data_IF_584859310574
#
_entry.id   IF_584859310574
#
_cell.length_a   1.000
_cell.length_b   1.000
_cell.length_c   1.000
_cell.angle_alpha   90.00
_cell.angle_beta   90.00
_cell.angle_gamma   90.00
#
_symmetry.space_group_name_H-M   'P 1'
#
loop_
_entity.id
_entity.type
_entity.pdbx_description
1 polymer ?
#
# COMPACT_ATOMS: atom_id res chain seq x y z
N UNK A 1 -9.54 7.52 4.69
CA UNK A 1 -9.74 8.07 3.20
C UNK A 1 -8.85 6.90 2.28
N UNK A 2 -9.12 7.19 1.43
CA UNK A 2 -8.93 6.49 -0.02
C UNK A 2 -7.82 7.31 -0.93
N UNK A 3 -6.75 6.59 -1.68
CA UNK A 3 -6.03 8.07 -2.63
C UNK A 3 -7.20 8.00 -3.88
N UNK A 4 -7.33 9.03 -4.05
CA UNK A 4 -8.52 9.14 -5.16
C UNK A 4 -7.85 9.44 -6.65
N UNK A 5 -8.62 8.26 -7.24
CA UNK A 5 -8.34 8.45 -8.96
C UNK A 5 -9.62 7.35 -9.18
N UNK A 6 -10.13 7.54 -10.40
CA UNK A 6 -11.28 7.03 -11.40
C UNK A 6 -10.72 6.83 -12.87
N UNK A 7 -12.17 6.46 -13.35
CA UNK A 7 -11.57 6.22 -14.62
C UNK A 7 -11.06 6.97 -16.54
N UNK A 8 -11.15 8.44 -15.39
CA UNK A 8 -9.62 9.25 -16.17
C UNK A 8 -8.48 8.81 -15.90
N UNK A 9 -7.95 8.27 -15.09
CA UNK A 9 -6.55 7.86 -14.55
C UNK A 9 -5.81 6.49 -15.37
N UNK A 10 -6.95 5.79 -15.27
CA UNK A 10 -7.34 4.36 -15.40
C UNK A 10 -7.39 4.19 -17.46
N UNK A 11 -8.05 4.92 -17.87
CA UNK A 11 -7.89 4.71 -19.20
C UNK A 11 -7.12 5.38 -19.72
N UNK A 12 -6.39 6.48 -19.49
CA UNK A 12 -5.24 7.12 -19.47
C UNK A 12 -4.32 6.13 -20.01
N UNK A 13 -4.09 5.53 -18.58
CA UNK A 13 -2.81 4.33 -18.50
C UNK A 13 -3.14 3.10 -19.72
N UNK A 14 -4.51 3.06 -19.62
CA UNK A 14 -4.88 1.44 -20.31
C UNK A 14 -4.60 2.15 -22.05
N UNK A 15 -4.62 3.05 -22.57
CA UNK A 15 -4.46 3.54 -23.63
C UNK A 15 -2.97 4.16 -23.74
N UNK A 16 -2.08 4.17 -22.82
CA UNK A 16 -0.61 4.23 -22.83
C UNK A 16 0.42 3.42 -22.91
N UNK A 17 -0.08 2.12 -22.36
CA UNK A 17 0.12 0.92 -22.47
C UNK A 17 -0.26 -0.67 -21.85
N UNK A 18 -0.21 -1.43 -23.33
CA UNK A 18 -1.05 -2.34 -23.22
C UNK A 18 -0.90 -3.79 -21.82
N UNK A 19 0.94 -3.38 -21.47
CA UNK A 19 1.13 -4.70 -20.68
C UNK A 19 0.25 -4.17 -19.37
N UNK A 20 0.60 -2.74 -18.80
CA UNK A 20 -0.39 -1.82 -17.93
C UNK A 20 -1.70 -2.54 -17.99
N UNK A 21 -1.90 -1.98 -19.58
CA UNK A 21 -3.73 -2.61 -19.13
C UNK A 21 -4.43 -3.71 -18.60
N UNK A 22 -3.23 -4.96 -19.80
CA UNK A 22 -3.59 -6.08 -18.89
C UNK A 22 -3.73 -6.58 -16.95
N UNK A 23 -2.31 -5.66 -16.79
CA UNK A 23 -2.42 -5.59 -14.90
C UNK A 23 -3.55 -4.97 -14.88
N UNK A 24 -3.93 -3.71 -14.82
CA UNK A 24 -4.89 -3.09 -14.44
C UNK A 24 -6.33 -4.05 -14.86
N UNK A 25 -6.91 -4.41 -16.09
CA UNK A 25 -8.08 -5.15 -16.13
C UNK A 25 -8.25 -6.93 -15.49
N UNK A 26 -6.91 -7.37 -14.48
CA UNK A 26 -6.70 -8.16 -13.39
C UNK A 26 -6.98 -8.22 -12.29
N UNK A 27 -6.40 -7.26 -12.15
CA UNK A 27 -6.14 -6.14 -10.61
C UNK A 27 -7.56 -5.69 -10.30
N UNK A 28 -7.94 -5.13 -10.83
CA UNK A 28 -9.31 -4.17 -11.14
C UNK A 28 -8.66 -3.09 -10.13
N UNK A 29 -9.86 -2.06 -9.41
CA UNK A 29 -10.07 -1.35 -8.93
C UNK A 29 -9.01 -1.21 -7.22
N UNK A 30 -7.95 -0.74 -7.00
CA UNK A 30 -7.02 -0.80 -5.99
C UNK A 30 -7.53 0.45 -4.70
N UNK A 31 -8.20 -0.07 -3.36
CA UNK A 31 -8.41 0.62 -2.19
C UNK A 31 -6.56 0.96 -1.58
N UNK A 32 -6.45 2.53 -1.65
CA UNK A 32 -5.07 2.79 -1.04
C UNK A 32 -5.33 3.70 0.04
N UNK A 33 -5.49 3.15 1.07
CA UNK A 33 -5.14 4.30 2.70
C UNK A 33 -4.23 5.32 2.75
N UNK A 34 -4.59 5.97 2.98
CA UNK A 34 -3.84 7.41 2.63
C UNK A 34 -4.23 8.05 3.72
N UNK A 35 -2.98 8.99 4.38
CA UNK A 35 -3.19 9.85 5.77
C UNK A 35 -3.09 11.36 5.30
N UNK A 36 -4.05 12.15 5.44
CA UNK A 36 -4.30 13.60 4.39
C UNK A 36 -3.65 14.62 5.51
N UNK A 37 -3.30 14.39 7.08
CA UNK A 37 -2.87 14.96 7.55
C UNK A 37 -1.16 15.30 7.69
N UNK A 38 -0.16 16.17 7.06
CA UNK A 38 1.03 16.35 6.50
C UNK A 38 1.80 16.42 7.87
N UNK A 39 1.92 16.43 8.97
CA UNK A 39 2.02 16.60 10.10
C UNK A 39 2.25 15.08 10.54
N UNK A 40 1.18 14.19 10.87
CA UNK A 40 0.82 13.14 11.15
C UNK A 40 1.95 12.17 10.37
N UNK A 41 1.46 12.56 8.41
CA UNK A 41 2.01 12.22 8.06
C UNK A 41 3.77 11.88 7.99
N UNK A 42 4.65 13.15 8.39
CA UNK A 42 6.37 12.73 8.31
C UNK A 42 6.50 12.24 9.35
N UNK A 43 5.31 12.71 11.04
CA UNK A 43 5.87 11.26 11.80
C UNK A 43 5.94 9.63 11.82
N UNK A 44 4.53 9.63 11.10
CA UNK A 44 4.43 8.38 10.53
C UNK A 44 5.59 7.51 9.44
N UNK A 45 6.22 8.58 8.97
CA UNK A 45 7.15 7.67 7.86
C UNK A 45 8.79 7.63 8.90
N UNK A 46 8.52 8.83 9.80
CA UNK A 46 10.10 8.58 10.87
C UNK A 46 9.88 7.56 11.30
N UNK A 47 8.70 6.50 12.32
CA UNK A 47 8.42 5.76 12.47
C UNK A 47 8.36 4.45 11.91
N UNK A 48 7.83 4.38 10.95
CA UNK A 48 8.08 3.48 10.05
C UNK A 48 9.31 2.97 9.57
N UNK A 49 10.23 4.02 9.62
CA UNK A 49 11.72 3.18 8.87
C UNK A 49 12.41 2.31 9.74
N UNK A 50 12.87 1.56 9.15
CA UNK A 50 13.07 -0.07 8.97
C UNK A 50 12.75 -1.12 9.83
N UNK A 51 11.75 -0.66 10.05
CA UNK A 51 10.51 -1.66 11.02
C UNK A 51 9.32 -2.06 10.43
N UNK A 52 8.53 -2.94 10.74
CA UNK A 52 7.09 -3.97 9.98
C UNK A 52 6.20 -2.52 10.16
N UNK A 53 5.04 -2.76 9.59
CA UNK A 53 4.10 -2.13 9.55
C UNK A 53 3.40 -2.55 10.60
N UNK A 54 3.49 -3.91 11.31
CA UNK A 54 2.59 -3.96 12.96
C UNK A 54 2.84 -3.16 14.06
N UNK A 55 4.73 -2.98 13.79
CA UNK A 55 5.35 -2.60 14.98
C UNK A 55 5.40 -0.67 14.59
N UNK A 56 4.75 -0.33 13.45
CA UNK A 56 4.69 1.14 13.26
C UNK A 56 3.33 1.28 13.45
N UNK A 57 2.09 0.31 13.53
CA UNK A 57 0.89 0.60 14.17
C UNK A 57 0.91 0.44 16.14
N UNK A 58 1.77 -0.07 16.46
CA UNK A 58 1.48 -0.24 17.62
C UNK A 58 2.60 0.98 17.96
N UNK A 59 3.10 1.56 17.28
CA UNK A 59 4.25 2.50 18.47
C UNK A 59 2.85 3.56 18.30
N UNK A 60 2.55 3.76 16.81
CA UNK A 60 1.66 4.72 16.15
C UNK A 60 0.28 4.88 17.05
N UNK A 61 -0.62 3.77 17.68
CA UNK A 61 -1.14 3.99 18.62
C UNK A 61 -1.05 4.22 20.05
N UNK A 62 0.35 3.90 20.64
CA UNK A 62 0.88 4.16 21.82
C UNK A 62 1.33 5.95 22.10
N UNK A 63 1.33 6.56 21.00
CA UNK A 63 1.35 7.82 20.94
C UNK A 63 0.47 8.47 21.07
N UNK A 64 -0.15 7.93 20.46
CA UNK A 64 -1.67 7.96 20.55
C UNK A 64 -2.42 8.25 22.03
N UNK A 65 -2.14 7.51 22.49
CA UNK A 65 -2.53 7.16 23.85
C UNK A 65 -1.75 7.79 25.07
N UNK A 66 -0.94 7.92 24.72
CA UNK A 66 0.15 8.87 25.67
C UNK A 66 0.16 10.43 25.34
N UNK A 67 -0.19 10.72 24.56
CA UNK A 67 -0.09 12.55 24.42
C UNK A 67 -1.64 12.82 24.09
N UNK A 68 -2.55 12.11 23.51
CA UNK A 68 -4.10 12.34 23.24
C UNK A 68 -3.92 12.70 21.89
N UNK A 69 -4.65 14.15 21.30
CA UNK A 69 -3.59 14.48 19.92
C UNK A 69 -2.25 14.29 20.12
N UNK A 70 -1.36 14.30 19.02
CA UNK A 70 -0.55 14.12 17.96
C UNK A 70 -0.14 15.66 17.48
N UNK A 71 0.53 16.72 18.06
CA UNK A 71 0.79 18.11 17.32
C UNK A 71 2.07 18.65 17.76
N UNK A 72 2.38 19.40 17.32
CA UNK A 72 3.63 19.99 17.73
C UNK A 72 3.80 20.20 19.17
N UNK A 73 2.93 20.76 19.98
CA UNK A 73 3.39 21.14 21.34
C UNK A 73 3.46 19.88 22.38
N UNK A 74 1.82 18.97 22.11
CA UNK A 74 2.20 17.53 22.67
C UNK A 74 3.51 16.87 22.54
N UNK A 75 4.12 17.17 21.24
CA UNK A 75 5.49 16.16 21.11
C UNK A 75 6.66 16.98 21.88
N UNK A 76 6.66 18.72 22.03
CA UNK A 76 7.40 18.98 22.68
C UNK A 76 7.02 18.82 23.80
N UNK A 77 6.03 18.87 24.52
CA UNK A 77 5.95 18.62 25.96
C UNK A 77 6.47 17.26 26.51
N UNK A 78 6.07 16.09 25.70
CA UNK A 78 6.69 15.33 25.71
C UNK A 78 8.14 15.11 26.41
N UNK A 79 9.17 15.48 24.96
CA UNK A 79 10.14 15.40 24.96
C UNK A 79 10.35 14.10 24.58
N UNK A 80 11.98 13.74 24.15
CA UNK A 80 12.90 12.64 23.60
C UNK A 80 12.68 11.77 24.76
N UNK A 81 12.89 11.38 25.46
CA UNK A 81 13.38 10.49 26.57
C UNK A 81 11.91 9.90 26.54
N UNK A 82 10.42 10.20 26.94
CA UNK A 82 8.75 9.83 26.91
C UNK A 82 8.44 9.54 25.18
N UNK A 83 9.20 9.79 23.83
CA UNK A 83 8.80 9.20 22.99
C UNK A 83 9.92 8.19 22.55
N UNK A 84 10.63 8.08 23.02
CA UNK A 84 11.62 6.99 22.92
C UNK A 84 11.40 5.59 23.99
N UNK A 85 10.37 5.96 24.88
CA UNK A 85 9.93 5.11 25.77
C UNK A 85 8.57 4.32 25.06
N UNK A 86 7.78 5.20 24.17
CA UNK A 86 6.67 4.50 23.41
C UNK A 86 7.55 3.13 22.34
N UNK A 87 8.51 2.88 22.48
CA UNK A 87 9.60 2.07 21.07
C UNK A 87 9.69 2.43 20.17
N UNK A 88 10.21 3.70 19.66
CA UNK A 88 11.07 4.07 19.12
C UNK A 88 12.81 4.04 19.68
N UNK A 89 13.62 4.25 18.56
CA UNK A 89 14.65 4.50 18.58
C UNK A 89 15.24 5.74 19.03
N UNK A 90 16.17 6.63 20.31
CA UNK A 90 16.87 8.24 20.40
C UNK A 90 16.56 9.05 19.25
N UNK A 91 17.39 8.21 17.71
CA UNK A 91 17.72 9.19 17.04
C UNK A 91 16.17 9.36 15.94
N UNK A 92 14.87 8.43 16.10
CA UNK A 92 13.34 8.71 15.60
C UNK A 92 12.78 9.99 16.59
N UNK A 93 13.14 9.71 17.93
CA UNK A 93 12.58 10.35 18.66
C UNK A 93 13.07 11.80 19.06
N UNK A 94 14.34 12.11 18.33
CA UNK A 94 15.02 13.71 18.23
C UNK A 94 14.85 14.02 16.98
N UNK A 95 14.50 13.32 15.66
CA UNK A 95 13.69 13.77 14.64
C UNK A 95 12.33 14.23 14.41
N UNK A 96 11.34 13.55 15.04
CA UNK A 96 10.23 14.09 15.96
C UNK A 96 10.22 15.20 16.15
N UNK A 97 10.85 15.50 17.42
CA UNK A 97 10.69 16.79 18.50
C UNK A 97 11.42 17.63 17.11
N UNK A 98 12.92 17.93 16.80
CA UNK A 98 13.13 18.39 15.41
C UNK A 98 11.83 19.04 14.62
N UNK A 99 11.53 18.31 14.52
CA UNK A 99 10.34 18.51 13.55
C UNK A 99 8.81 19.36 13.90
N UNK A 100 8.68 18.74 15.06
CA UNK A 100 7.77 19.61 15.97
C UNK A 100 8.18 20.80 16.08
N UNK A 101 9.60 21.44 16.40
CA UNK A 101 10.23 22.41 17.19
C UNK A 101 10.20 23.52 15.47
N UNK A 102 10.28 22.79 14.27
CA UNK A 102 10.29 23.63 13.54
C UNK A 102 8.93 24.02 13.20
N UNK A 103 8.46 23.27 13.36
CA UNK A 103 6.50 23.62 12.68
C UNK A 103 6.32 24.56 13.88
N UNK A 104 6.04 24.02 15.47
CA UNK A 104 6.34 24.96 16.32
C UNK A 104 6.59 26.87 16.22
N UNK A 105 7.34 26.83 15.51
CA UNK A 105 8.68 28.13 15.45
C UNK A 105 8.17 28.69 14.15
N UNK A 106 7.42 28.00 13.32
CA UNK A 106 7.55 28.44 12.15
C UNK A 106 8.24 28.76 10.99
N UNK A 107 9.29 27.72 11.49
CA UNK A 107 11.05 27.34 10.65
C UNK A 107 10.22 26.61 9.25
N UNK A 108 9.12 25.58 9.41
CA UNK A 108 8.74 24.60 8.68
C UNK A 108 7.21 25.03 8.29
N UNK A 109 6.41 25.64 7.62
CA UNK A 109 5.28 26.11 7.22
C UNK A 109 4.58 24.97 5.87
N UNK A 110 3.58 23.98 7.07
CA UNK A 110 2.91 23.11 6.19
C UNK A 110 1.80 23.21 5.34
N UNK A 111 1.49 24.42 5.36
CA UNK A 111 0.14 24.58 4.60
C UNK A 111 1.18 25.59 3.54
N UNK A 112 1.77 25.69 3.68
CA UNK A 112 3.07 26.22 2.06
C UNK A 112 3.50 24.95 1.39
N UNK A 113 3.95 24.20 2.41
CA UNK A 113 4.42 22.71 1.35
C UNK A 113 3.18 21.87 0.69
N UNK A 114 2.52 22.23 1.07
CA UNK A 114 0.80 21.55 0.51
C UNK A 114 0.63 22.92 -1.37
N UNK A 115 1.19 23.79 -0.67
CA UNK A 115 0.93 24.03 -2.53
C UNK A 115 1.88 24.55 -3.27
N UNK A 116 3.17 23.82 -2.80
CA UNK A 116 4.33 23.87 -3.37
C UNK A 116 4.52 22.66 -4.71
N UNK A 117 5.10 22.92 -5.44
CA UNK A 117 5.35 21.97 -6.71
C UNK A 117 5.84 21.07 -5.86
N UNK A 118 5.74 19.89 -6.86
CA UNK A 118 6.16 18.30 -6.16
C UNK A 118 7.70 18.50 -6.02
N UNK A 119 8.53 18.99 -7.13
CA UNK A 119 10.16 19.27 -6.70
C UNK A 119 10.42 19.74 -5.81
N UNK A 120 9.60 20.77 -5.28
CA UNK A 120 10.02 22.02 -4.38
C UNK A 120 9.83 21.24 -3.25
N UNK A 121 8.50 20.73 -3.20
CA UNK A 121 7.65 20.22 -2.02
C UNK A 121 8.78 18.98 -1.70
N UNK A 122 9.28 18.07 -2.36
CA UNK A 122 10.60 17.16 -2.03
C UNK A 122 11.31 17.49 -1.46
N UNK A 123 12.06 18.73 -2.07
CA UNK A 123 13.35 19.51 -1.20
C UNK A 123 12.67 19.86 -0.22
N UNK A 124 11.99 20.51 0.15
CA UNK A 124 11.72 20.91 1.59
C UNK A 124 11.43 19.81 2.96
N UNK A 125 10.65 18.71 2.55
CA UNK A 125 10.47 17.45 3.03
C UNK A 125 11.68 16.90 3.58
N UNK A 126 13.17 17.51 2.60
CA UNK A 126 14.17 16.21 2.41
C UNK A 126 15.33 17.36 3.08
N UNK A 127 14.69 18.71 3.80
CA UNK A 127 15.53 19.44 4.88
C UNK A 127 15.19 18.93 6.55
N UNK A 128 14.45 18.01 6.43
CA UNK A 128 13.97 17.62 7.68
C UNK A 128 15.07 16.49 7.80
N UNK A 129 15.62 16.42 9.13
CA UNK A 129 16.24 15.57 9.63
C UNK A 129 15.18 13.71 9.45
N UNK A 130 16.27 12.75 8.78
CA UNK A 130 15.55 11.75 8.84
C UNK A 130 14.59 11.34 7.30
N UNK A 131 13.96 12.54 6.64
CA UNK A 131 13.68 12.49 5.47
C UNK A 131 14.57 12.02 4.52
N UNK A 132 14.54 11.75 3.70
CA UNK A 132 15.22 10.80 2.42
C UNK A 132 14.43 11.31 1.24
N UNK A 133 15.19 11.50 -0.13
CA UNK A 133 14.22 11.72 -1.91
C UNK A 133 12.79 10.47 -1.50
N UNK A 134 12.72 9.42 -1.52
CA UNK A 134 11.75 8.07 -1.10
C UNK A 134 10.60 8.20 -0.28
N UNK A 135 11.12 8.79 1.13
CA UNK A 135 10.05 9.43 2.10
C UNK A 135 9.62 10.72 2.01
N UNK A 136 10.41 11.65 1.15
CA UNK A 136 9.20 12.75 0.67
C UNK A 136 8.46 12.23 -0.44
N UNK A 137 8.76 11.59 -1.14
CA UNK A 137 8.00 10.92 -2.61
C UNK A 137 6.76 10.09 -2.33
N UNK A 138 7.08 9.06 -0.47
CA UNK A 138 6.20 8.70 -0.39
C UNK A 138 4.83 9.69 0.37
N UNK A 139 5.58 10.89 1.07
CA UNK A 139 4.66 11.72 1.55
C UNK A 139 3.34 12.37 1.18
N UNK A 140 3.97 12.98 -0.44
CA UNK A 140 3.58 13.38 -1.65
C UNK A 140 2.51 12.44 -2.15
N UNK A 141 3.14 11.47 -2.45
CA UNK A 141 1.91 10.21 -3.01
C UNK A 141 0.87 9.91 -1.79
N UNK A 142 1.08 9.43 -0.34
CA UNK A 142 -0.05 9.17 -0.01
C UNK A 142 -0.45 9.74 1.34
N UNK A 143 0.10 11.10 1.42
CA UNK A 143 -0.33 12.37 2.28
C UNK A 143 -1.35 12.86 1.64
N UNK A 144 -0.51 14.08 0.38
CA UNK A 144 -0.70 15.04 -0.60
C UNK A 144 -1.51 14.58 -1.43
N UNK A 145 -1.70 13.28 -2.28
CA UNK A 145 -1.86 12.55 -3.16
C UNK A 145 -2.11 13.22 -4.33
N UNK A 146 -0.33 13.07 -4.16
CA UNK A 146 0.04 14.02 -5.86
C UNK A 146 0.06 12.97 -7.11
N UNK A 147 -0.70 13.54 -7.80
CA UNK A 147 -0.82 12.33 -8.97
C UNK A 147 0.54 11.79 -9.83
N UNK A 148 1.63 12.35 -10.06
CA UNK A 148 2.69 12.47 -10.85
C UNK A 148 3.55 11.84 -10.24
N UNK A 149 3.44 11.32 -8.93
CA UNK A 149 4.77 10.85 -8.11
C UNK A 149 5.45 9.16 -8.75
N UNK A 150 6.36 9.05 -9.59
CA UNK A 150 7.35 7.95 -9.62
C UNK A 150 8.30 7.66 -9.10
N UNK A 151 8.82 6.89 -8.02
CA UNK A 151 9.92 7.20 -7.23
C UNK A 151 10.92 5.79 -8.12
N UNK A 152 12.07 6.66 -8.32
CA UNK A 152 13.15 5.33 -8.89
C UNK A 152 13.98 4.44 -7.51
N UNK A 153 13.93 4.63 -6.85
CA UNK A 153 14.92 4.60 -5.64
C UNK A 153 13.70 3.34 -4.60
N UNK A 154 12.64 3.57 -5.28
CA UNK A 154 11.47 2.49 -4.74
C UNK A 154 11.82 0.93 -5.28
N UNK A 155 12.19 -0.15 -4.33
CA UNK A 155 12.60 -1.35 -5.11
C UNK A 155 11.66 -2.01 -5.36
N UNK A 156 10.09 -2.00 -5.07
CA UNK A 156 8.98 -2.34 -5.22
C UNK A 156 8.51 -1.89 -6.90
N UNK A 157 8.57 -0.45 -7.12
CA UNK A 157 8.40 -0.23 -8.25
C UNK A 157 8.96 -0.72 -9.46
N UNK A 158 10.67 -0.66 -8.93
CA UNK A 158 11.44 -1.63 -10.07
C UNK A 158 11.30 -2.79 -10.33
N UNK A 159 11.32 -3.58 -9.37
CA UNK A 159 10.66 -5.33 -9.24
C UNK A 159 8.60 -5.44 -10.03
N UNK A 160 7.85 -4.55 -9.47
CA UNK A 160 6.79 -4.48 -10.63
C UNK A 160 7.27 -4.31 -12.14
N UNK A 161 8.04 -3.13 -12.23
CA UNK A 161 8.35 -2.88 -13.75
C UNK A 161 9.36 -4.05 -14.51
N UNK A 162 10.07 -4.72 -13.37
CA UNK A 162 10.53 -6.21 -14.14
C UNK A 162 9.65 -7.06 -13.78
N UNK A 163 8.68 -7.35 -13.76
CA UNK A 163 7.78 -8.29 -13.65
C UNK A 163 7.09 -8.32 -14.58
N UNK A 164 6.16 -6.64 -14.87
CA UNK A 164 5.33 -6.73 -16.36
C UNK A 164 5.83 -6.70 -17.59
N UNK A 165 7.18 -5.88 -17.52
CA UNK A 165 8.01 -5.75 -19.24
C UNK A 165 9.11 -6.92 -19.46
N UNK A 166 9.25 -7.78 -18.69
CA UNK A 166 10.27 -8.95 -18.65
C UNK A 166 11.58 -8.37 -18.69
N UNK A 167 12.00 -7.24 -17.80
CA UNK A 167 13.48 -6.33 -17.66
C UNK A 167 14.32 -7.08 -16.31
N UNK A 168 15.26 -7.36 -17.26
CA UNK A 168 15.96 -7.76 -15.89
C UNK A 168 16.60 -6.93 -15.03
N UNK A 169 17.10 -5.62 -15.54
CA UNK A 169 17.51 -4.46 -14.77
C UNK A 169 16.92 -3.31 -15.50
N UNK A 170 16.17 -2.48 -14.44
CA UNK A 170 15.79 -0.85 -14.33
C UNK A 170 16.49 0.02 -14.16
N UNK A 171 17.42 0.60 -15.05
CA UNK A 171 18.22 1.49 -14.64
C UNK A 171 17.63 2.77 -15.30
N UNK A 172 18.35 4.39 -14.55
CA UNK A 172 17.53 5.41 -14.68
C UNK A 172 16.94 5.46 -16.39
N UNK A 173 17.86 5.67 -16.97
CA UNK A 173 16.97 5.74 -18.46
C UNK A 173 15.76 5.06 -18.90
N UNK A 174 15.59 3.69 -18.51
CA UNK A 174 14.64 2.80 -18.68
C UNK A 174 13.02 3.19 -18.09
N UNK A 175 14.00 3.25 -16.41
CA UNK A 175 12.30 4.24 -15.36
C UNK A 175 12.67 5.50 -16.26
N UNK A 176 12.62 6.49 -16.41
CA UNK A 176 12.73 7.56 -16.74
C UNK A 176 11.76 7.63 -18.28
N UNK A 177 11.90 6.61 -19.03
CA UNK A 177 11.23 6.14 -20.15
C UNK A 177 9.55 5.61 -19.81
N UNK A 178 9.44 4.73 -18.55
CA UNK A 178 8.02 4.42 -18.11
C UNK A 178 7.43 5.61 -17.17
N UNK A 179 8.52 7.03 -16.55
CA UNK A 179 7.66 7.80 -15.98
C UNK A 179 6.98 8.85 -17.00
N UNK A 180 8.21 8.75 -18.11
CA UNK A 180 7.15 9.69 -19.37
C UNK A 180 5.92 9.06 -20.04
N UNK A 181 5.78 7.91 -19.99
CA UNK A 181 4.70 7.36 -20.48
C UNK A 181 3.46 7.13 -19.49
N UNK A 182 3.93 7.02 -18.22
CA UNK A 182 2.64 7.11 -17.01
C UNK A 182 1.63 8.39 -16.70
N UNK A 183 3.16 9.61 -16.68
CA UNK A 183 2.53 10.57 -16.80
C UNK A 183 1.53 11.27 -17.44
N UNK A 184 0.20 11.75 -17.06
CA UNK A 184 0.54 12.98 -15.28
C UNK A 184 -0.03 11.64 -14.46
N UNK A 185 -0.33 10.32 -14.44
CA UNK A 185 -0.87 9.41 -13.15
C UNK A 185 0.16 8.89 -13.26
N UNK A 186 1.72 8.81 -12.73
CA UNK A 186 2.37 7.58 -11.93
C UNK A 186 2.10 7.36 -11.19
N UNK A 187 1.42 7.78 -10.04
CA UNK A 187 1.11 7.66 -8.77
C UNK A 187 -0.14 6.18 -9.13
N UNK A 188 -0.57 6.36 -9.84
CA UNK A 188 -1.79 5.12 -10.30
C UNK A 188 -1.21 4.01 -10.70
N UNK A 189 -0.40 4.52 -11.27
CA UNK A 189 0.42 3.38 -12.19
C UNK A 189 1.44 2.79 -10.94
N UNK A 190 1.97 3.64 -10.42
CA UNK A 190 3.12 3.06 -8.83
C UNK A 190 2.16 1.90 -8.05
N UNK A 191 0.41 2.43 -7.98
CA UNK A 191 -0.46 1.53 -7.26
C UNK A 191 -0.38 -0.28 -8.12
N UNK A 192 -0.38 0.08 -8.92
CA UNK A 192 -0.28 -1.62 -9.71
C UNK A 192 0.81 -2.12 -9.74
N UNK A 193 1.99 -1.34 -9.99
CA UNK A 193 3.31 -1.87 -9.84
C UNK A 193 3.37 -2.55 -8.47
N UNK A 194 2.73 -1.52 -7.72
CA UNK A 194 3.06 -2.18 -6.11
C UNK A 194 2.17 -3.71 -6.45
N UNK A 195 1.30 -3.70 -6.43
CA UNK A 195 0.20 -5.22 -6.06
C UNK A 195 0.64 -6.11 -7.21
N UNK A 196 1.70 -5.96 -8.54
CA UNK A 196 1.85 -7.19 -9.19
C UNK A 196 3.35 -7.40 -7.99
N UNK A 197 4.03 -6.78 -7.79
CA UNK A 197 5.88 -6.82 -7.13
C UNK A 197 4.85 -7.55 -5.61
N UNK A 198 4.04 -7.21 -5.15
CA UNK A 198 3.77 -7.99 -4.17
C UNK A 198 3.00 -9.19 -4.25
N UNK A 199 2.62 -9.74 -5.37
CA UNK A 199 2.55 -10.70 -5.71
C UNK A 199 0.57 -10.83 -6.13
N UNK A 200 0.05 -10.21 -6.49
CA UNK A 200 -1.52 -9.63 -6.94
C UNK A 200 -1.92 -10.36 -8.32
N UNK A 201 -0.44 -11.20 -8.86
CA UNK A 201 -0.89 -11.68 -10.37
C UNK A 201 0.38 -12.80 -9.91
N UNK A 202 -0.04 -13.76 -9.66
CA UNK A 202 1.10 -15.52 -9.12
C UNK A 202 1.95 -15.59 -10.33
N UNK A 203 1.53 -15.65 -11.17
CA UNK A 203 2.27 -15.98 -12.41
C UNK A 203 2.90 -14.82 -13.02
N UNK A 204 3.04 -13.45 -12.54
CA UNK A 204 4.14 -12.56 -12.91
C UNK A 204 5.14 -12.85 -11.99
N UNK A 205 6.68 -12.84 -12.95
CA UNK A 205 7.74 -13.89 -11.97
C UNK A 205 8.74 -12.63 -12.12
N UNK A 206 9.70 -12.05 -11.12
CA UNK A 206 10.66 -11.10 -11.04
C UNK A 206 11.63 -11.90 -12.17
N UNK A 207 12.66 -11.02 -12.97
CA UNK A 207 13.19 -11.61 -14.08
C UNK A 207 14.64 -11.00 -13.86
N UNK A 208 14.91 -10.42 -12.50
CA UNK A 208 16.06 -9.74 -11.79
C UNK A 208 16.70 -11.18 -11.97
N UNK A 209 18.24 -11.09 -12.60
CA UNK A 209 19.54 -11.48 -12.48
C UNK A 209 19.78 -12.17 -11.54
N UNK A 210 19.18 -13.28 -11.27
CA UNK A 210 20.15 -14.24 -9.93
C UNK A 210 21.29 -14.68 -10.13
N UNK A 211 22.48 -13.86 -9.69
CA UNK A 211 24.09 -14.15 -9.87
C UNK A 211 24.15 -15.41 -9.18
N UNK A 212 23.88 -16.88 -10.12
CA UNK A 212 24.02 -18.11 -9.77
C UNK A 212 25.96 -18.03 -9.43
N UNK A 213 25.96 -17.44 -8.11
CA UNK A 213 27.34 -18.05 -7.80
C UNK A 213 27.58 -19.49 -8.58
N UNK A 214 27.84 -19.98 -9.22
CA UNK A 214 28.28 -21.14 -9.34
C UNK A 214 29.83 -21.59 -8.97
N UNK A 215 29.31 -22.09 -7.25
CA UNK A 215 30.69 -21.93 -6.70
C UNK A 215 32.02 -22.91 -7.31
N UNK A 216 32.80 -21.99 -7.35
CA UNK A 216 34.47 -22.71 -7.58
C UNK A 216 34.35 -23.23 -5.96
N UNK A 217 34.03 -24.29 -5.48
CA UNK A 217 34.26 -25.06 -3.90
C UNK A 217 36.24 -24.83 -4.06
N UNK A 218 36.69 -23.79 -3.65
CA UNK A 218 37.75 -24.13 -3.35
C UNK A 218 38.28 -22.94 -2.07
N UNK A 219 38.65 -22.91 -0.74
CA UNK A 219 39.29 -22.33 0.21
C UNK A 219 38.80 -20.75 0.33
N UNK A 220 38.27 -20.31 1.46
CA UNK A 220 38.41 -19.60 2.16
C UNK A 220 37.48 -20.12 3.99
N UNK A 221 38.10 -20.54 4.73
CA UNK A 221 37.98 -20.89 6.18
C UNK A 221 37.95 -18.90 6.69
N UNK A 222 36.98 -18.46 6.96
CA UNK A 222 37.47 -17.76 8.23
C UNK A 222 37.02 -15.82 7.94
N UNK A 223 35.88 -15.39 8.60
CA UNK A 223 35.43 -14.19 8.93
C UNK A 223 33.85 -14.02 8.13
N UNK A 224 32.48 -14.56 9.03
CA UNK A 224 31.46 -13.80 9.35
C UNK A 224 31.52 -12.51 9.17
N UNK A 225 31.47 -11.86 8.23
CA UNK A 225 30.54 -10.26 7.38
C UNK A 225 29.16 -10.45 7.61
N UNK A 226 28.65 -10.16 8.68
CA UNK A 226 26.88 -9.90 8.56
C UNK A 226 26.58 -9.20 7.47
N UNK A 227 26.00 -9.61 6.25
CA UNK A 227 25.52 -8.69 5.65
C UNK A 227 24.36 -8.20 6.32
N UNK A 228 23.98 -7.31 6.38
CA UNK A 228 22.70 -6.83 7.44
C UNK A 228 21.52 -7.29 5.76
N UNK A 229 20.48 -7.91 6.85
CA UNK A 229 19.21 -8.12 6.04
C UNK A 229 18.74 -6.66 5.71
N UNK A 230 18.53 -6.54 4.74
CA UNK A 230 16.99 -5.33 4.50
C UNK A 230 15.83 -6.03 4.86
N UNK A 231 14.95 -5.01 6.08
CA UNK A 231 13.89 -6.05 6.15
C UNK A 231 13.32 -5.51 4.58
N UNK A 232 12.22 -6.51 3.93
CA UNK A 232 11.36 -6.56 2.44
C UNK A 232 10.52 -5.31 3.59
N UNK A 233 10.26 -4.51 3.18
CA UNK A 233 8.42 -3.61 3.63
C UNK A 233 7.43 -4.40 2.84
N UNK A 234 6.92 -5.38 3.82
CA UNK A 234 5.95 -5.85 3.12
C UNK A 234 4.78 -4.85 3.36
N UNK A 235 4.40 -4.22 2.40
CA UNK A 235 2.88 -3.70 2.31
C UNK A 235 2.18 -4.64 2.24
N UNK A 236 0.98 -4.56 2.99
CA UNK A 236 0.17 -5.77 2.94
C UNK A 236 -1.06 -4.92 2.51
N UNK A 237 -1.62 -5.13 1.21
CA UNK A 237 -2.70 -5.12 0.52
C UNK A 237 -4.05 -6.04 1.21
N UNK A 238 -4.36 -5.25 1.97
CA UNK A 238 -6.05 -5.77 1.87
C UNK A 238 -7.27 -5.24 1.26
N UNK A 239 -7.06 -7.17 0.44
CA UNK A 239 -8.25 -6.93 -0.79
C UNK A 239 -9.36 -7.72 -0.08
N UNK A 240 -10.17 -6.81 0.14
CA UNK A 240 -11.97 -7.43 0.42
C UNK A 240 -11.79 -8.61 -0.48
N UNK A 241 -12.66 -9.39 0.06
CA UNK A 241 -13.07 -10.73 -1.15
C UNK A 241 -14.47 -9.82 -1.34
N UNK A 242 -14.24 -9.51 -2.51
CA UNK A 242 -15.33 -9.02 -3.35
C UNK A 242 -16.05 -10.13 -4.18
N UNK A 243 -17.25 -10.55 -3.72
CA UNK A 243 -18.14 -11.11 -4.70
C UNK A 243 -18.34 -10.45 -6.26
N UNK A 244 -18.01 -11.44 -7.10
CA UNK A 244 -18.19 -11.23 -8.54
C UNK A 244 -19.53 -11.02 -8.64
N UNK A 245 -19.88 -9.62 -9.35
CA UNK A 245 -21.07 -9.83 -9.95
C UNK A 245 -20.75 -10.33 -11.12
N UNK A 246 -21.42 -11.63 -11.88
CA UNK A 246 -21.82 -12.14 -13.50
C UNK A 246 -22.56 -11.07 -13.67
N UNK A 247 -22.13 -10.55 -14.92
CA UNK A 247 -22.54 -9.66 -16.35
C UNK A 247 -22.65 -10.69 -17.42
N UNK A 248 -23.56 -10.68 -17.92
CA UNK A 248 -23.47 -11.48 -18.91
C UNK A 248 -23.25 -11.52 -20.18
N UNK A 249 -22.98 -11.99 -21.42
CA UNK A 249 -23.29 -11.81 -22.57
C UNK A 249 -22.20 -12.16 -23.47
N UNK A 250 -21.06 -13.03 -23.74
CA UNK A 250 -21.05 -13.50 -25.06
C UNK A 250 -20.73 -15.11 -25.50
N UNK A 251 -21.84 -15.51 -26.18
CA UNK A 251 -21.51 -16.47 -27.27
C UNK A 251 -20.81 -17.89 -27.00
N UNK A 252 -21.65 -18.88 -27.09
CA UNK A 252 -21.44 -20.45 -27.65
C UNK A 252 -20.10 -20.06 -28.54
N UNK A 253 -19.44 -21.69 -27.87
CA UNK A 253 -18.95 -22.75 -28.87
C UNK A 253 -18.08 -24.04 -27.99
N UNK A 254 -18.41 -24.64 -27.40
CA UNK A 254 -17.94 -26.53 -27.74
C UNK A 254 -18.25 -26.81 -26.54
N UNK A 255 -19.52 -27.69 -27.08
CA UNK A 255 -19.81 -29.12 -26.59
C UNK A 255 -18.69 -30.19 -27.10
N UNK A 256 -18.98 -31.38 -26.19
CA UNK A 256 -18.45 -32.87 -26.41
C UNK A 256 -17.02 -33.08 -25.94
N UNK A 257 -16.89 -33.97 -25.29
CA UNK A 257 -17.32 -35.58 -24.94
C UNK A 257 -16.87 -36.23 -23.72
N UNK A 258 -17.71 -36.40 -22.79
CA UNK A 258 -17.44 -37.48 -22.19
C UNK A 258 -18.17 -38.45 -20.96
N UNK A 259 -19.46 -38.76 -21.24
CA UNK A 259 -19.83 -39.34 -20.34
C UNK A 259 -19.57 -40.77 -20.53
N UNK A 260 -19.28 -41.07 -19.06
CA UNK A 260 -19.75 -42.76 -18.47
C UNK A 260 -19.32 -42.84 -17.28
N UNK A 261 -19.73 -43.40 -16.29
CA UNK A 261 -20.85 -44.31 -15.52
C UNK A 261 -20.29 -44.53 -14.49
N UNK A 262 -21.69 -44.49 -13.88
CA UNK A 262 -22.30 -45.99 -12.97
C UNK A 262 -23.63 -45.48 -12.08
N UNK A 263 -24.25 -46.10 -11.99
CA UNK A 263 -25.34 -46.37 -11.32
C UNK A 263 -25.21 -46.80 -10.16
N UNK A 264 -25.93 -46.03 -8.95
CA UNK A 264 -26.83 -47.56 -8.04
C UNK A 264 -27.06 -46.57 -6.86
N UNK A 265 -28.80 -46.56 -7.21
CA UNK A 265 -30.10 -46.64 -6.15
C UNK A 265 -29.68 -46.37 -4.95
N UNK A 266 -31.28 -45.34 -4.32
CA UNK A 266 -31.62 -45.81 -3.83
C UNK A 266 -32.77 -44.25 -3.37
N UNK A 267 -34.17 -45.16 -3.44
CA UNK A 267 -35.63 -43.89 -3.32
C UNK A 267 -36.18 -44.62 -1.88
N UNK A 268 -37.18 -44.18 -1.60
CA UNK A 268 -38.00 -42.97 -1.31
C UNK A 268 -38.55 -43.36 0.37
N UNK A 269 -39.28 -42.08 0.69
CA UNK A 269 -40.24 -42.25 1.65
C UNK A 269 -40.29 -40.59 2.04
N UNK A 270 -41.33 -39.67 1.77
CA UNK A 270 -42.76 -40.00 2.21
C UNK A 270 -42.95 -39.40 3.35
N UNK A 271 -43.82 -38.25 3.95
CA UNK A 271 -45.13 -38.17 3.73
C UNK A 271 -45.04 -36.28 4.64
N UNK A 272 -45.96 -35.12 4.01
CA UNK A 272 -46.52 -34.46 4.98
C UNK A 272 -48.01 -34.89 6.14
N UNK A 273 -48.58 -33.84 6.70
CA UNK A 273 -48.92 -32.72 6.29
C UNK A 273 -49.09 -31.59 7.36
N UNK A 274 -49.57 -30.20 7.19
CA UNK A 274 -50.12 -29.19 7.84
C UNK A 274 -50.54 -28.88 9.20
N UNK A 275 -50.72 -28.09 9.57
CA UNK A 275 -52.10 -27.73 10.41
C UNK A 275 -51.79 -26.04 10.99
N UNK A 276 -52.18 -25.06 10.51
CA UNK A 276 -53.06 -23.86 11.02
C UNK A 276 -53.08 -23.14 12.10
N UNK A 277 -52.75 -22.03 11.62
CA UNK A 277 -53.00 -20.54 12.51
C UNK A 277 -53.85 -20.67 14.16
N UNK A 278 -54.18 -19.42 14.56
CA UNK A 278 -53.76 -18.31 14.54
C UNK A 278 -53.79 -17.51 15.43
N UNK A 279 -53.44 -15.97 15.03
CA UNK A 279 -54.34 -14.88 15.87
C UNK A 279 -53.49 -14.40 16.93
N UNK A 280 -53.46 -13.14 16.86
CA UNK A 280 -54.27 -12.02 18.28
C UNK A 280 -53.00 -11.10 19.17
N UNK A 281 -52.60 -9.75 18.86
CA UNK A 281 -53.16 -8.76 19.72
C UNK A 281 -51.82 -7.71 19.81
N UNK A 282 -52.27 -6.53 19.35
CA UNK A 282 -51.92 -5.53 19.64
C UNK A 282 -50.82 -4.97 20.52
N UNK A 283 -50.36 -4.00 20.78
CA UNK A 283 -50.09 -2.38 21.04
C UNK A 283 -49.17 -2.31 21.46
N UNK A 284 -48.99 -0.80 20.74
CA UNK A 284 -47.64 0.21 21.08
C UNK A 284 -47.88 0.79 22.57
N UNK A 285 -47.40 1.74 23.25
CA UNK A 285 -45.76 2.32 22.85
C UNK A 285 -45.36 2.88 24.25
N UNK A 286 -44.05 3.50 24.08
CA UNK A 286 -43.89 4.68 24.95
C UNK A 286 -42.63 4.71 25.60
N UNK A 287 -41.67 5.24 24.67
CA UNK A 287 -40.70 6.44 25.71
C UNK A 287 -39.06 6.09 26.62
N UNK A 288 -38.28 7.00 26.13
CA UNK A 288 -37.43 8.11 26.39
C UNK A 288 -36.60 7.92 27.21
N UNK A 289 -35.65 7.86 27.45
CA UNK A 289 -34.13 8.63 27.90
C UNK A 289 -34.02 8.62 29.38
N UNK A 290 -32.88 9.10 30.04
CA UNK A 290 -31.62 9.96 29.04
C UNK A 290 -30.57 8.63 28.85
#
# INVERSE_FOLDING_TARGET
MYFAYGETEVSYLRRKDKRLCAVIDRIGHIDRAVDTDLFSSVIHHIIGQQISTKAQTTIWQRMQDALGEVNAETILAAGVPKLQALGMTFRKAEYITDFAEKVHTGAFDLDAVEHMSDADAIEALRALKGIGVWTAEMILLFCMQRPDIFSYDDLAIQRGLRMVYHHREIGRPLFEKYRRRFSPYCSVASLYLWAVSGGAIPEMKDYKIQMIFRGRESFFKGRRVGLGRFPAVFFQIHTPAAAVPVCGNAVLRQKRALQIGNEKMLRPAQLAPAVDHPEGGDILPGQIFP
#
